data_IF_493018296186
#
_entry.id   IF_493018296186
#
_cell.length_a   1.000
_cell.length_b   1.000
_cell.length_c   1.000
_cell.angle_alpha   90.00
_cell.angle_beta   90.00
_cell.angle_gamma   90.00
#
_symmetry.space_group_name_H-M   'P 1'
#
loop_
_entity.id
_entity.type
_entity.pdbx_description
1 polymer ?
#
# COMPACT_ATOMS: atom_id res chain seq x y z
N UNK A 1 11.40 -20.49 -15.06
CA UNK A 1 10.33 -19.12 -15.02
C UNK A 1 10.11 -18.73 -13.85
N UNK A 2 8.81 -19.72 -13.46
CA UNK A 2 8.44 -19.36 -12.17
C UNK A 2 9.04 -20.19 -11.11
N UNK A 3 8.87 -19.99 -9.65
CA UNK A 3 9.67 -21.00 -8.68
C UNK A 3 8.49 -20.12 -7.06
N UNK A 4 9.00 -20.70 -6.17
CA UNK A 4 8.20 -20.68 -4.85
C UNK A 4 8.61 -18.99 -4.61
N UNK A 5 9.65 -18.63 -4.96
CA UNK A 5 10.00 -16.95 -4.48
C UNK A 5 9.73 -15.87 -5.64
N UNK A 6 9.41 -16.39 -6.70
CA UNK A 6 9.53 -15.67 -8.01
C UNK A 6 8.21 -16.09 -8.88
N UNK A 7 7.45 -15.69 -8.69
CA UNK A 7 5.88 -15.90 -9.65
C UNK A 7 6.10 -14.58 -11.12
N UNK A 8 6.78 -15.39 -11.74
CA UNK A 8 6.74 -14.75 -13.44
C UNK A 8 5.47 -14.58 -13.85
N UNK A 9 4.28 -15.53 -13.83
CA UNK A 9 3.11 -15.74 -14.25
C UNK A 9 2.14 -14.24 -13.91
N UNK A 10 2.28 -13.64 -12.21
CA UNK A 10 1.90 -12.67 -11.77
C UNK A 10 2.51 -11.85 -12.09
N UNK A 11 3.86 -11.55 -12.52
CA UNK A 11 4.49 -10.37 -12.91
C UNK A 11 3.95 -9.85 -14.53
N UNK A 12 3.63 -10.70 -15.10
CA UNK A 12 3.57 -10.61 -16.55
C UNK A 12 1.82 -10.31 -16.43
N UNK A 13 0.59 -10.71 -15.47
CA UNK A 13 -0.18 -10.05 -15.44
C UNK A 13 -0.62 -8.66 -15.55
N UNK A 14 0.45 -8.45 -14.40
CA UNK A 14 0.85 -6.92 -13.88
C UNK A 14 1.26 -5.77 -14.91
N UNK A 15 2.01 -6.66 -15.62
CA UNK A 15 2.62 -5.59 -16.76
C UNK A 15 1.72 -5.87 -18.10
N UNK A 16 0.61 -6.78 -18.34
CA UNK A 16 -0.16 -6.69 -18.92
C UNK A 16 -1.60 -6.17 -18.68
N UNK A 17 -1.77 -5.31 -17.57
CA UNK A 17 -2.64 -4.50 -16.71
C UNK A 17 -3.92 -5.58 -16.58
N UNK A 18 -3.75 -7.07 -15.94
CA UNK A 18 -4.83 -7.59 -15.97
C UNK A 18 -5.24 -7.44 -14.46
N UNK A 19 -4.04 -6.95 -13.73
CA UNK A 19 -4.52 -6.95 -12.25
C UNK A 19 -4.87 -5.46 -11.89
N UNK A 20 -4.26 -4.49 -12.51
CA UNK A 20 -4.81 -2.72 -12.64
C UNK A 20 -6.24 -2.94 -13.46
N UNK A 21 -6.63 -3.51 -14.17
CA UNK A 21 -8.03 -3.61 -14.74
C UNK A 21 -9.53 -4.59 -13.70
N UNK A 22 -8.90 -5.68 -13.21
CA UNK A 22 -9.60 -6.25 -12.56
C UNK A 22 -9.62 -5.11 -10.93
N UNK A 23 -8.69 -4.63 -10.57
CA UNK A 23 -8.74 -3.57 -9.58
C UNK A 23 -9.77 -2.19 -9.90
N UNK A 24 -9.32 -1.93 -10.88
CA UNK A 24 -10.42 -0.25 -11.09
C UNK A 24 -11.92 -0.65 -11.49
N UNK A 25 -12.34 -2.18 -11.91
CA UNK A 25 -13.66 -2.43 -12.16
C UNK A 25 -13.89 -2.52 -10.73
N UNK A 26 -13.37 -3.32 -9.62
CA UNK A 26 -13.76 -3.57 -8.83
C UNK A 26 -14.35 -1.81 -7.83
N UNK A 27 -12.52 -1.16 -8.27
CA UNK A 27 -13.28 -0.02 -7.73
C UNK A 27 -14.11 0.60 -7.96
N UNK A 28 -14.78 1.03 -9.20
CA UNK A 28 -15.76 1.47 -9.88
C UNK A 28 -16.82 0.95 -9.26
N UNK A 29 -17.38 -0.62 -9.18
CA UNK A 29 -18.41 -0.84 -8.58
C UNK A 29 -18.54 -0.38 -7.11
N UNK A 30 -17.42 -0.58 -6.41
CA UNK A 30 -17.22 0.40 -5.22
C UNK A 30 -17.68 1.61 -4.79
N UNK A 31 -17.17 2.30 -6.19
CA UNK A 31 -17.21 3.78 -6.26
C UNK A 31 -18.60 4.57 -6.45
N UNK A 32 -19.71 3.75 -6.40
CA UNK A 32 -21.14 4.22 -6.54
C UNK A 32 -21.83 4.98 -5.35
N UNK A 33 -21.12 5.36 -4.44
CA UNK A 33 -21.59 5.45 -2.73
C UNK A 33 -20.75 6.49 -2.58
N UNK A 34 -21.35 7.83 -2.40
CA UNK A 34 -20.53 9.04 -1.34
C UNK A 34 -19.65 9.05 -0.81
N UNK A 35 -19.46 7.55 0.20
CA UNK A 35 -18.65 7.46 1.22
C UNK A 35 -17.88 6.27 0.31
N UNK A 36 -16.18 5.66 0.33
CA UNK A 36 -15.13 4.86 0.05
C UNK A 36 -14.29 4.47 0.95
N UNK A 37 -14.04 3.32 1.35
CA UNK A 37 -12.92 2.84 1.99
C UNK A 37 -11.35 3.50 1.12
N UNK A 38 -10.11 3.32 1.74
CA UNK A 38 -9.31 3.80 1.25
C UNK A 38 -9.12 2.86 -0.09
N UNK A 39 -8.55 3.58 -1.09
CA UNK A 39 -8.46 2.63 -2.41
C UNK A 39 -7.50 1.33 -2.39
N UNK A 40 -8.21 0.34 -3.44
CA UNK A 40 -7.34 -0.38 -3.67
C UNK A 40 -6.39 -0.26 -4.12
N UNK A 41 -5.04 -1.01 -4.42
CA UNK A 41 -4.38 -1.16 -5.75
C UNK A 41 -3.62 -2.66 -5.56
N UNK A 42 -3.17 -3.09 -6.65
CA UNK A 42 -2.63 -4.55 -6.97
C UNK A 42 -1.53 -4.33 -5.45
N UNK A 43 -1.77 -6.16 -5.46
CA UNK A 43 -0.75 -6.54 -4.57
C UNK A 43 0.57 -6.49 -5.18
N UNK A 44 0.65 -7.10 -6.28
CA UNK A 44 2.44 -7.36 -7.14
C UNK A 44 2.50 -8.89 -6.22
N UNK A 45 3.95 -8.86 -6.93
CA UNK A 45 4.41 -10.78 -6.32
C UNK A 45 5.15 -10.88 -5.27
N UNK A 46 5.96 -9.79 -4.57
CA UNK A 46 6.80 -9.73 -3.88
C UNK A 46 5.98 -9.97 -2.21
N UNK A 47 5.06 -9.99 -1.93
CA UNK A 47 4.00 -10.31 -1.03
C UNK A 47 4.62 -11.91 -0.64
N UNK A 48 5.04 -11.83 0.91
CA UNK A 48 5.24 -12.77 1.93
C UNK A 48 4.34 -13.12 3.43
N UNK A 49 4.01 -14.38 3.62
CA UNK A 49 2.95 -14.55 4.54
C UNK A 49 3.93 -14.30 5.78
N UNK A 50 5.08 -15.00 5.72
CA UNK A 50 5.98 -15.40 6.67
C UNK A 50 6.93 -14.00 7.07
N UNK A 51 6.17 -13.39 6.72
CA UNK A 51 7.07 -11.84 6.96
C UNK A 51 7.20 -11.90 8.63
N UNK A 52 8.52 -11.18 9.38
CA UNK A 52 8.57 -10.82 10.82
C UNK A 52 7.22 -10.25 11.63
N UNK A 53 6.36 -10.57 12.50
CA UNK A 53 5.63 -9.60 13.55
C UNK A 53 6.51 -8.49 14.36
N UNK A 54 6.09 -7.59 13.93
CA UNK A 54 6.50 -6.14 14.72
C UNK A 54 5.75 -5.63 15.48
N UNK A 55 6.42 -4.94 16.74
CA UNK A 55 5.97 -4.56 17.57
C UNK A 55 5.45 -2.94 16.50
N UNK A 56 4.36 -2.16 16.98
CA UNK A 56 3.89 -0.48 16.64
C UNK A 56 5.12 -0.09 16.93
N UNK A 57 5.41 1.10 16.73
CA UNK A 57 6.46 2.06 16.50
C UNK A 57 8.36 1.12 16.22
N UNK A 58 7.80 0.00 15.51
CA UNK A 58 9.29 -0.58 14.88
C UNK A 58 9.66 -0.03 13.78
N UNK A 59 10.94 -0.35 13.16
CA UNK A 59 11.62 0.12 12.00
C UNK A 59 11.50 -1.26 11.13
N UNK A 60 10.99 -1.62 9.65
CA UNK A 60 10.65 -1.97 8.99
C UNK A 60 11.96 -2.39 8.00
N UNK A 61 13.28 -1.24 8.23
CA UNK A 61 14.32 -0.72 7.21
C UNK A 61 15.56 -1.17 8.07
N UNK A 62 16.21 -2.23 7.58
CA UNK A 62 17.44 -2.91 8.06
C UNK A 62 18.57 -2.72 6.96
N UNK A 63 19.57 -2.46 8.09
CA UNK A 63 21.06 -2.73 6.25
C UNK A 63 20.86 -1.81 5.15
N UNK A 64 20.57 -0.55 5.43
CA UNK A 64 20.60 0.57 4.48
C UNK A 64 21.38 1.49 5.14
N UNK A 65 22.47 2.23 5.16
CA UNK A 65 23.33 3.12 5.61
C UNK A 65 23.43 4.51 4.95
N UNK A 66 23.07 4.55 3.86
CA UNK A 66 22.67 5.75 2.76
C UNK A 66 21.07 6.07 2.74
N UNK A 67 20.22 5.78 3.13
CA UNK A 67 18.91 6.02 2.74
C UNK A 67 18.02 7.31 3.71
N UNK A 68 17.25 8.18 2.98
CA UNK A 68 16.10 9.18 3.76
C UNK A 68 15.83 8.12 5.14
N UNK A 69 14.93 8.45 5.81
CA UNK A 69 14.46 7.54 6.93
C UNK A 69 13.42 8.75 7.21
N UNK A 70 12.07 7.77 6.80
CA UNK A 70 10.86 8.32 6.62
C UNK A 70 9.88 7.86 8.04
N UNK A 71 9.80 8.35 8.77
CA UNK A 71 8.39 8.14 9.89
C UNK A 71 6.99 7.94 9.39
N UNK A 72 6.28 6.78 9.36
CA UNK A 72 5.19 6.56 8.80
C UNK A 72 4.47 5.84 9.43
N UNK A 73 3.10 6.87 10.32
CA UNK A 73 1.96 6.76 11.20
C UNK A 73 0.45 6.98 10.55
N UNK A 74 -0.39 6.37 11.17
CA UNK A 74 -1.82 6.59 10.80
C UNK A 74 -2.65 5.97 12.23
N UNK A 75 -3.93 5.88 11.53
CA UNK A 75 -4.91 5.20 12.25
C UNK A 75 -5.57 4.01 11.44
N UNK A 76 -6.21 3.13 11.79
CA UNK A 76 -6.96 2.42 10.56
C UNK A 76 -8.48 2.66 11.33
N UNK A 77 -9.15 3.55 11.00
CA UNK A 77 -10.88 3.55 11.11
C UNK A 77 -11.70 3.20 10.33
N UNK A 78 -13.02 2.71 10.72
CA UNK A 78 -14.16 2.58 10.10
C UNK A 78 -15.15 3.38 9.40
N UNK A 79 -14.99 2.88 7.87
CA UNK A 79 -15.39 3.66 7.18
C UNK A 79 -16.83 4.73 7.46
N UNK A 80 -17.64 3.43 7.81
CA UNK A 80 -19.11 4.45 8.24
C UNK A 80 -19.13 5.22 9.67
N UNK A 81 -18.22 4.78 10.67
CA UNK A 81 -18.31 5.53 12.02
C UNK A 81 -16.90 6.66 11.79
N UNK A 82 -16.01 6.19 11.16
CA UNK A 82 -14.85 7.22 11.60
C UNK A 82 -14.51 7.05 12.65
N UNK A 83 -14.63 5.93 13.96
CA UNK A 83 -14.12 5.52 14.88
C UNK A 83 -12.33 4.66 14.65
N UNK A 84 -11.99 5.05 15.28
CA UNK A 84 -10.39 4.10 15.73
C UNK A 84 -10.92 2.02 15.58
N UNK A 85 -10.12 1.45 14.78
CA UNK A 85 -10.68 -0.02 15.00
C UNK A 85 -9.44 -0.71 15.74
N UNK A 86 -9.70 -0.81 16.80
CA UNK A 86 -8.43 -1.69 17.67
C UNK A 86 -8.09 -3.52 17.00
N UNK A 87 -7.11 -3.76 17.18
CA UNK A 87 -6.32 -5.34 17.05
C UNK A 87 -6.21 -5.21 15.39
N UNK A 88 -6.54 -4.71 14.75
CA UNK A 88 -6.25 -4.56 13.03
C UNK A 88 -4.81 -5.28 12.75
N UNK A 89 -4.37 -6.13 12.18
CA UNK A 89 -3.29 -6.47 11.20
C UNK A 89 -2.83 -5.55 10.43
N UNK A 90 -1.70 -4.81 10.34
CA UNK A 90 -1.42 -4.05 9.17
C UNK A 90 0.48 -4.62 8.78
N UNK A 91 -0.03 -5.38 7.71
CA UNK A 91 1.25 -5.66 6.65
C UNK A 91 2.35 -4.75 6.00
N UNK A 92 3.30 -4.54 6.13
CA UNK A 92 3.65 -3.49 5.04
C UNK A 92 5.20 -4.14 4.50
N UNK A 93 5.28 -3.71 3.26
CA UNK A 93 6.64 -4.25 2.66
C UNK A 93 6.54 -2.96 1.46
N UNK A 94 7.83 -2.86 0.97
CA UNK A 94 8.50 -1.85 0.36
C UNK A 94 9.08 -2.45 -0.92
N UNK A 95 8.72 -2.14 -2.04
CA UNK A 95 9.92 -1.98 -3.01
C UNK A 95 10.51 -0.90 -3.25
N UNK A 96 11.46 -1.26 -2.99
CA UNK A 96 12.93 -0.38 -2.98
C UNK A 96 13.78 -0.06 -4.17
N UNK A 97 14.16 1.30 -4.70
CA UNK A 97 14.79 1.43 -6.28
C UNK A 97 15.69 0.78 -6.84
N UNK A 98 15.80 -0.69 -6.19
CA UNK A 98 17.06 -1.87 -6.51
C UNK A 98 16.61 -2.02 -7.60
N UNK A 99 15.49 -2.30 -8.54
CA UNK A 99 14.92 -2.38 -9.80
C UNK A 99 15.61 -1.35 -10.82
N UNK A 100 17.20 -0.87 -11.30
CA UNK A 100 17.40 0.10 -12.23
C UNK A 100 17.08 -0.50 -13.58
N UNK A 101 15.94 -0.82 -13.50
CA UNK A 101 16.46 -2.23 -15.16
C UNK A 101 14.77 -1.22 -15.87
N UNK A 102 14.58 -0.64 -16.75
CA UNK A 102 13.39 -0.88 -17.59
C UNK A 102 12.43 -2.37 -17.23
N UNK A 103 11.31 -2.31 -16.82
CA UNK A 103 9.92 -0.99 -16.25
C UNK A 103 10.46 -0.52 -14.85
N UNK A 104 10.41 1.16 -15.26
CA UNK A 104 10.28 1.92 -13.77
C UNK A 104 9.00 1.51 -13.38
N UNK A 105 9.21 1.44 -11.60
CA UNK A 105 7.73 1.88 -10.95
C UNK A 105 7.99 2.98 -9.75
N UNK A 106 7.28 3.96 -9.70
CA UNK A 106 7.32 5.33 -8.80
C UNK A 106 7.81 4.21 -7.23
N UNK A 107 8.39 5.22 -6.76
CA UNK A 107 8.25 4.60 -5.23
C UNK A 107 7.66 4.44 -4.36
N UNK A 108 7.21 3.45 -3.89
CA UNK A 108 5.95 3.03 -3.56
C UNK A 108 6.07 2.01 -2.19
N UNK A 109 5.11 2.29 -1.14
CA UNK A 109 5.38 1.04 0.02
C UNK A 109 3.85 0.60 -0.32
N UNK A 110 4.06 -0.85 -0.04
CA UNK A 110 2.48 -2.04 0.26
C UNK A 110 2.08 -1.56 1.51
N UNK A 111 0.33 -1.65 1.45
CA UNK A 111 0.11 -2.01 3.28
C UNK A 111 -1.05 -3.02 2.98
N UNK A 112 -1.20 -4.16 3.74
CA UNK A 112 -2.23 -4.75 3.93
C UNK A 112 -2.76 -4.56 5.00
N UNK A 113 -4.14 -4.27 5.04
CA UNK A 113 -4.89 -4.38 6.60
C UNK A 113 -5.79 -5.44 6.73
N UNK A 114 -5.86 -5.96 7.44
CA UNK A 114 -6.77 -6.67 8.00
C UNK A 114 -7.28 -7.01 9.05
N UNK A 115 -8.79 -7.18 9.43
CA UNK A 115 -9.26 -6.83 11.05
C UNK A 115 -10.43 -8.08 10.59
N UNK A 116 -10.94 -9.04 11.76
CA UNK A 116 -12.07 -9.95 11.61
C UNK A 116 -13.02 -8.66 11.97
N UNK A 117 -14.37 -9.40 10.77
CA UNK A 117 -15.90 -8.64 10.51
C UNK A 117 -15.32 -6.95 9.49
N UNK A 118 -14.49 -7.20 8.93
CA UNK A 118 -14.21 -5.84 7.67
C UNK A 118 -13.51 -6.86 7.06
N UNK A 119 -13.76 -5.90 5.57
CA UNK A 119 -13.19 -6.38 4.32
C UNK A 119 -11.98 -5.99 4.56
N UNK A 120 -10.70 -6.49 3.76
CA UNK A 120 -9.62 -6.34 3.89
C UNK A 120 -9.30 -5.08 2.49
N UNK A 121 -7.90 -4.29 2.71
CA UNK A 121 -7.46 -3.70 2.01
C UNK A 121 -6.20 -3.92 1.62
N UNK A 122 -5.95 -3.92 0.86
CA UNK A 122 -4.73 -3.94 -0.11
C UNK A 122 -4.80 -3.01 -0.49
N UNK A 123 -3.99 -1.83 -0.70
CA UNK A 123 -3.45 -0.53 -1.03
C UNK A 123 -1.36 -0.56 -1.28
N UNK A 124 -1.62 1.01 -1.92
CA UNK A 124 -0.16 1.31 -2.33
C UNK A 124 -0.44 2.73 -1.81
N UNK A 125 1.03 3.15 -1.52
CA UNK A 125 1.12 4.42 -1.39
C UNK A 125 1.85 5.51 -2.34
N UNK A 126 1.97 6.06 -2.98
CA UNK A 126 2.60 6.61 -4.11
C UNK A 126 3.61 8.15 -3.58
N UNK A 127 5.14 8.53 -3.30
CA UNK A 127 5.63 9.63 -3.48
C UNK A 127 5.19 10.63 -4.34
N UNK A 128 4.62 11.72 -3.95
CA UNK A 128 4.23 12.91 -4.83
C UNK A 128 5.33 13.79 -6.02
N UNK A 129 6.49 13.19 -5.08
CA UNK A 129 7.83 13.81 -5.57
C UNK A 129 8.06 12.89 -7.03
N UNK A 130 7.73 11.45 -6.60
CA UNK A 130 8.53 10.65 -8.06
C UNK A 130 8.21 11.21 -9.33
N UNK A 131 9.28 10.96 -10.23
CA UNK A 131 9.24 11.38 -11.63
C UNK A 131 8.65 10.31 -12.63
N UNK A 132 8.19 8.94 -11.93
CA UNK A 132 7.63 8.10 -12.41
C UNK A 132 5.62 8.16 -12.23
N UNK A 133 5.46 8.96 -11.35
CA UNK A 133 3.97 8.58 -10.99
C UNK A 133 3.13 8.41 -12.77
N UNK A 134 3.48 9.33 -13.52
CA UNK A 134 2.63 9.48 -14.71
C UNK A 134 3.29 8.04 -15.44
N UNK A 135 4.10 7.26 -15.45
CA UNK A 135 4.75 6.45 -16.30
C UNK A 135 4.67 5.28 -15.59
N UNK A 136 4.05 5.03 -14.71
CA UNK A 136 3.83 3.47 -13.83
C UNK A 136 4.06 2.28 -15.12
N UNK A 137 4.84 1.30 -15.32
CA UNK A 137 5.01 0.14 -15.93
C UNK A 137 3.82 -0.56 -15.71
N UNK A 138 2.98 -0.44 -14.82
CA UNK A 138 1.98 -1.06 -14.12
C UNK A 138 0.81 -0.91 -13.96
N UNK A 139 0.62 0.88 -14.34
CA UNK A 139 -0.76 1.76 -13.96
C UNK A 139 -1.51 1.44 -13.11
N UNK A 140 -0.74 1.01 -11.82
CA UNK A 140 -1.16 1.30 -10.30
C UNK A 140 -1.62 2.73 -9.45
N UNK A 141 -0.70 3.49 -10.16
CA UNK A 141 -1.15 4.85 -9.33
C UNK A 141 -2.53 5.27 -9.55
N UNK A 142 -3.10 5.87 -8.23
CA UNK A 142 -4.00 6.71 -8.01
C UNK A 142 -4.05 7.72 -7.73
N UNK A 143 -4.39 8.92 -8.24
CA UNK A 143 -4.49 10.15 -7.46
C UNK A 143 -4.53 10.08 -5.85
N UNK A 144 -5.74 9.60 -5.33
CA UNK A 144 -5.79 9.54 -4.04
C UNK A 144 -5.15 8.56 -2.72
N UNK A 145 -3.69 7.61 -3.71
CA UNK A 145 -2.77 7.21 -3.22
C UNK A 145 -1.39 7.89 -3.54
N UNK A 146 -1.46 9.51 -4.03
CA UNK A 146 -0.26 9.92 -4.18
C UNK A 146 -0.21 10.56 -2.76
N UNK A 147 1.04 10.82 -2.24
CA UNK A 147 1.06 11.49 -0.55
C UNK A 147 2.04 11.99 -0.75
N UNK A 148 2.57 13.16 0.42
CA UNK A 148 3.43 14.15 0.15
C UNK A 148 3.71 13.56 1.97
N UNK A 149 4.97 13.29 1.50
CA UNK A 149 6.22 13.38 2.57
C UNK A 149 6.70 14.34 3.06
N UNK A 150 6.03 15.07 4.46
CA UNK A 150 6.13 16.27 5.06
C UNK A 150 8.02 16.01 5.40
N UNK A 151 8.71 17.45 5.59
CA UNK A 151 10.08 17.49 6.30
C UNK A 151 10.08 17.24 7.66
N UNK A 152 10.39 16.67 8.54
CA UNK A 152 9.66 16.28 10.17
C UNK A 152 11.34 17.24 10.21
N UNK A 153 11.14 18.47 11.12
CA UNK A 153 11.83 19.09 11.54
C UNK A 153 12.04 18.54 13.37
N UNK A 154 13.30 18.38 13.93
CA UNK A 154 13.19 17.86 15.43
C UNK A 154 13.68 16.38 15.65
N UNK A 155 14.15 15.42 14.72
CA UNK A 155 14.37 14.37 14.77
C UNK A 155 16.04 14.14 14.00
N UNK A 156 16.85 13.55 14.67
CA UNK A 156 18.59 13.84 13.99
C UNK A 156 18.22 12.22 13.01
N UNK A 157 17.54 11.31 13.48
CA UNK A 157 16.89 10.05 12.42
C UNK A 157 16.09 10.04 11.53
N UNK A 158 15.30 11.10 11.79
CA UNK A 158 13.92 10.76 10.66
C UNK A 158 14.11 12.19 10.23
N UNK A 159 14.00 12.22 8.68
CA UNK A 159 13.93 13.46 8.04
C UNK A 159 12.72 13.76 7.25
N UNK A 160 11.74 12.62 6.97
CA UNK A 160 10.39 12.92 6.75
C UNK A 160 9.32 12.08 7.29
N UNK A 161 8.44 12.60 7.23
CA UNK A 161 7.04 11.93 8.13
C UNK A 161 5.64 12.20 7.13
N UNK A 162 4.82 10.98 7.46
CA UNK A 162 3.86 10.77 7.17
C UNK A 162 2.54 10.14 7.31
N UNK A 163 1.52 11.22 8.03
CA UNK A 163 0.19 10.57 8.31
C UNK A 163 -0.80 9.77 7.44
N UNK A 164 -0.80 8.88 7.66
CA UNK A 164 -1.66 8.12 6.48
C UNK A 164 -3.28 7.24 7.35
N UNK A 165 -3.86 7.74 7.33
CA UNK A 165 -5.13 7.14 7.90
C UNK A 165 -5.97 6.15 6.97
N UNK A 166 -6.09 4.69 7.41
CA UNK A 166 -6.74 3.55 6.78
C UNK A 166 -8.40 3.47 6.92
N UNK A 167 -9.12 3.37 6.06
CA UNK A 167 -10.43 3.78 6.02
C UNK A 167 -10.26 2.32 5.85
N UNK A 168 -11.19 1.42 6.47
CA UNK A 168 -11.62 0.07 6.41
C UNK A 168 -13.28 -0.17 5.98
N UNK A 169 -14.11 -0.75 5.28
CA UNK A 169 -15.62 -1.10 5.78
C UNK A 169 -15.82 -2.44 6.01
N UNK A 170 -17.17 -2.53 6.85
CA UNK A 170 -17.44 -3.40 7.93
C UNK A 170 -17.74 -4.66 6.44
N UNK A 171 -18.24 -6.12 6.43
CA UNK A 171 -18.82 -7.08 5.97
C UNK A 171 -20.12 -6.35 6.05
N UNK A 172 -20.72 -6.63 4.98
CA UNK A 172 -22.56 -6.10 4.84
C UNK A 172 -22.95 -7.75 5.39
N UNK A 173 -24.03 -7.23 6.83
CA UNK A 173 -24.78 -8.55 6.82
C UNK A 173 -25.74 -9.27 6.35
N UNK A 174 -25.60 -8.99 4.83
CA UNK A 174 -26.65 -9.24 3.62
C UNK A 174 -26.51 -10.27 2.81
N UNK A 175 -25.56 -11.40 2.88
CA UNK A 175 -25.25 -12.89 2.73
C UNK A 175 -25.25 -13.63 3.30
N UNK A 176 -26.73 -14.45 4.02
CA UNK A 176 -26.65 -15.26 4.13
C UNK A 176 -27.70 -15.89 2.93
#
# INVERSE_FOLDING_TARGET
>A
MSDEKRNEGQLMYDVIRLESLVDEITFKLAAETNDHPTASAILGPFWRYDAPVLENESTIVHGVDDGEITYIHGTVRDLKTREPVAGAWVDVWKLLKLLDKYPYRPAHIHIIVTREGYKPVTTQIFDSEDKYLDNDSVFAVKDSLVVEFKPLKDNPKVTRELDYPILIAPFDDKTT
#
